data_IF_527159990369
#
_entry.id   IF_527159990369
#
_cell.length_a   1.000
_cell.length_b   1.000
_cell.length_c   1.000
_cell.angle_alpha   90.00
_cell.angle_beta   90.00
_cell.angle_gamma   90.00
#
_symmetry.space_group_name_H-M   'P 1'
#
loop_
_entity.id
_entity.type
_entity.pdbx_description
1 polymer ?
#
# COMPACT_ATOMS: atom_id res chain seq x y z
N UNK A 1 9.81 1.77 -14.41
CA UNK A 1 9.39 2.76 -13.58
C UNK A 1 9.35 4.14 -13.64
N UNK A 2 8.70 5.00 -14.18
CA UNK A 2 8.80 6.53 -14.04
C UNK A 2 9.96 7.29 -13.48
N UNK A 3 10.84 7.29 -13.65
CA UNK A 3 11.38 8.77 -12.79
C UNK A 3 11.03 10.06 -12.70
N UNK A 4 10.83 10.37 -11.89
CA UNK A 4 11.26 11.90 -11.74
C UNK A 4 11.68 12.83 -12.42
N UNK A 5 11.94 13.77 -13.19
CA UNK A 5 12.54 13.94 -14.03
C UNK A 5 13.67 15.24 -13.11
N UNK A 6 12.90 16.26 -11.94
CA UNK A 6 13.19 17.27 -11.30
C UNK A 6 13.79 16.64 -9.98
N UNK A 7 13.84 15.44 -9.41
CA UNK A 7 14.21 14.79 -8.45
C UNK A 7 14.99 14.03 -8.58
N UNK A 8 15.11 12.97 -9.56
CA UNK A 8 15.80 11.96 -10.41
C UNK A 8 15.55 10.33 -9.37
N UNK A 9 14.68 10.72 -8.68
CA UNK A 9 14.20 9.81 -7.93
C UNK A 9 12.99 8.77 -8.52
N UNK A 10 12.87 7.68 -8.24
CA UNK A 10 11.70 6.93 -9.09
C UNK A 10 10.20 7.47 -8.28
N UNK A 11 9.91 7.82 -9.57
CA UNK A 11 8.36 8.60 -9.46
C UNK A 11 7.64 8.01 -8.02
N UNK A 12 7.18 8.64 -7.23
CA UNK A 12 6.40 7.84 -6.31
C UNK A 12 4.84 7.43 -6.61
N UNK A 13 3.94 7.26 -6.25
CA UNK A 13 2.91 6.61 -6.54
C UNK A 13 1.60 7.35 -5.90
N UNK A 14 1.03 7.99 -6.91
CA UNK A 14 -0.29 8.66 -6.45
C UNK A 14 -1.06 8.64 -5.49
N UNK A 15 -1.57 9.20 -4.92
CA UNK A 15 -2.80 9.37 -4.29
C UNK A 15 -4.09 8.12 -5.13
N UNK A 16 -4.54 8.59 -6.30
CA UNK A 16 -5.22 8.48 -6.94
C UNK A 16 -4.66 6.85 -7.70
N UNK A 17 -3.81 6.46 -8.04
CA UNK A 17 -3.31 5.31 -8.33
C UNK A 17 -2.76 4.39 -7.44
N UNK A 18 -3.19 4.87 -5.97
CA UNK A 18 -3.44 3.48 -5.18
C UNK A 18 -4.52 3.34 -4.68
N UNK A 19 -5.70 4.14 -4.79
CA UNK A 19 -6.78 3.50 -5.10
C UNK A 19 -7.51 2.67 -6.14
N UNK A 20 -6.65 3.34 -7.30
CA UNK A 20 -7.44 2.78 -8.38
C UNK A 20 -6.45 1.05 -8.25
N UNK A 21 -5.39 0.36 -7.64
CA UNK A 21 -4.68 -0.29 -7.72
C UNK A 21 -5.76 -1.04 -6.43
N UNK A 22 -5.95 -0.54 -5.40
CA UNK A 22 -6.99 -1.64 -4.07
C UNK A 22 -8.18 -1.98 -4.90
N UNK A 23 -9.07 -0.69 -5.54
CA UNK A 23 -10.30 -1.30 -6.26
C UNK A 23 -10.06 -2.23 -7.40
N UNK A 24 -8.76 -2.03 -8.12
CA UNK A 24 -8.86 -3.67 -9.13
C UNK A 24 -8.70 -4.68 -8.42
N UNK A 25 -8.24 -4.53 -7.14
CA UNK A 25 -8.03 -5.96 -6.94
C UNK A 25 -9.00 -6.39 -5.62
N UNK A 26 -9.63 -5.41 -5.21
CA UNK A 26 -11.18 -5.85 -4.85
C UNK A 26 -12.05 -6.39 -5.84
N UNK A 27 -11.88 -5.80 -6.82
CA UNK A 27 -12.93 -6.48 -8.00
C UNK A 27 -12.16 -7.50 -8.77
N UNK A 28 -10.93 -8.45 -8.00
CA UNK A 28 -10.56 -10.09 -8.45
C UNK A 28 -9.42 -9.54 -9.71
N UNK A 29 -9.14 -8.43 -10.41
CA UNK A 29 -8.11 -8.53 -10.96
C UNK A 29 -6.44 -8.93 -10.74
N UNK A 30 -6.25 -9.63 -11.47
CA UNK A 30 -4.52 -9.95 -11.17
C UNK A 30 -3.77 -9.01 -10.79
N UNK A 31 -2.35 -9.10 -10.02
CA UNK A 31 -1.53 -8.38 -10.04
C UNK A 31 -0.69 -8.16 -11.17
N UNK A 32 -0.48 -8.64 -12.18
CA UNK A 32 -0.33 -8.81 -13.52
C UNK A 32 -1.02 -6.88 -14.72
N UNK A 33 -2.30 -8.12 -14.45
CA UNK A 33 -3.06 -6.89 -15.20
C UNK A 33 -3.39 -5.73 -14.42
N UNK A 34 -3.75 -5.60 -12.99
CA UNK A 34 -3.01 -4.52 -12.14
C UNK A 34 -2.37 -3.80 -12.80
N UNK A 35 -1.26 -4.49 -13.13
CA UNK A 35 0.61 -3.60 -13.30
C UNK A 35 0.16 -3.59 -14.87
N UNK A 36 -0.36 -3.43 -15.76
CA UNK A 36 -0.69 -3.23 -16.89
C UNK A 36 -1.68 -2.22 -17.04
N UNK A 37 -2.98 -2.39 -16.46
CA UNK A 37 -3.79 -0.89 -16.65
C UNK A 37 -3.11 0.46 -15.62
N UNK A 38 -2.31 -0.05 -14.86
CA UNK A 38 -2.05 1.40 -13.96
C UNK A 38 -0.52 2.10 -14.62
N UNK A 39 0.27 1.11 -15.16
CA UNK A 39 1.73 1.47 -15.87
C UNK A 39 2.24 1.70 -14.29
N UNK A 40 1.87 1.02 -13.66
CA UNK A 40 2.47 0.77 -12.29
C UNK A 40 3.76 -0.75 -12.11
N UNK A 41 4.83 -0.81 -11.92
CA UNK A 41 5.50 -2.02 -11.74
C UNK A 41 4.88 -3.11 -10.60
N UNK A 42 4.93 -4.22 -11.30
CA UNK A 42 3.75 -5.09 -10.50
C UNK A 42 4.59 -5.39 -8.99
N UNK A 43 5.83 -5.06 -8.48
CA UNK A 43 6.17 -4.84 -7.28
C UNK A 43 6.35 -4.06 -6.23
N UNK A 44 5.66 -3.12 -7.30
CA UNK A 44 4.75 -1.70 -6.28
C UNK A 44 3.30 -2.44 -5.99
N UNK A 45 2.70 -2.57 -6.97
CA UNK A 45 1.44 -3.03 -6.97
C UNK A 45 1.72 -3.82 -5.46
N UNK A 46 2.27 -5.22 -5.30
CA UNK A 46 2.52 -6.20 -4.62
C UNK A 46 2.84 -5.99 -3.56
N UNK A 47 3.73 -4.58 -3.54
CA UNK A 47 4.09 -3.97 -1.88
C UNK A 47 2.78 -3.04 -1.46
N UNK A 48 2.42 -2.60 -2.24
CA UNK A 48 1.30 -1.76 -2.14
C UNK A 48 -0.14 -2.30 -1.18
N UNK A 49 -0.45 -3.87 -1.81
CA UNK A 49 -1.24 -4.70 -1.49
C UNK A 49 -0.94 -5.24 -0.26
N UNK A 50 0.34 -5.85 0.16
CA UNK A 50 0.76 -6.17 1.39
C UNK A 50 0.83 -5.27 3.02
N UNK A 51 1.28 -4.05 2.43
CA UNK A 51 1.23 -2.76 3.26
C UNK A 51 -0.42 -2.81 3.71
N UNK A 52 -1.30 -2.46 2.43
CA UNK A 52 -2.51 -2.04 2.39
C UNK A 52 -3.22 -3.39 3.48
N UNK A 53 -3.08 -5.09 3.27
CA UNK A 53 -3.25 -5.54 4.37
C UNK A 53 -3.28 -5.79 5.64
N UNK A 54 -1.91 -5.54 5.99
CA UNK A 54 -1.16 -5.72 7.33
C UNK A 54 -2.23 -4.63 7.52
N UNK A 55 -2.09 -3.32 7.74
CA UNK A 55 -3.00 -2.33 7.71
C UNK A 55 -4.21 -2.42 8.68
N UNK A 56 -5.10 -2.87 6.95
CA UNK A 56 -6.55 -3.54 7.72
C UNK A 56 -6.03 -4.69 8.99
N UNK A 57 -5.68 -5.27 9.42
CA UNK A 57 -5.36 -6.38 10.02
C UNK A 57 -4.45 -5.59 11.62
N UNK A 58 -4.16 -4.22 10.98
CA UNK A 58 -3.79 -3.29 12.09
C UNK A 58 -4.80 -2.61 13.08
N UNK A 59 -5.68 -2.48 12.54
CA UNK A 59 -6.98 -1.62 12.70
C UNK A 59 -8.07 -2.78 13.94
N UNK A 60 -7.92 -4.12 13.38
CA UNK A 60 -7.97 -4.81 14.68
C UNK A 60 -7.53 -4.96 15.92
N UNK A 61 -6.28 -4.08 15.85
CA UNK A 61 -5.22 -5.00 17.18
C UNK A 61 -5.59 -2.99 17.23
N UNK A 62 -6.64 -3.07 18.51
CA UNK A 62 -6.45 -1.90 19.33
C UNK A 62 -5.40 -2.17 20.54
N UNK A 63 -4.26 -1.37 19.99
CA UNK A 63 -3.08 -1.24 21.30
C UNK A 63 -3.62 -0.98 22.74
N UNK A 64 -4.57 -1.91 23.20
CA UNK A 64 -4.53 -2.11 24.53
C UNK A 64 -3.15 -1.16 25.27
N UNK A 65 -3.85 0.11 25.68
CA UNK A 65 -2.64 0.89 26.10
C UNK A 65 -2.29 0.33 27.48
N UNK A 66 -1.84 -0.65 28.10
CA UNK A 66 -1.66 -1.18 29.69
C UNK A 66 -0.83 -0.47 30.09
N UNK A 67 -1.37 0.24 31.43
CA UNK A 67 -0.03 1.21 31.79
C UNK A 67 0.89 -0.08 32.67
N UNK A 68 1.85 0.11 32.58
CA UNK A 68 3.08 -0.39 33.43
C UNK A 68 2.82 -0.02 34.66
N UNK A 69 2.54 -0.85 35.66
CA UNK A 69 2.59 -0.77 37.05
C UNK A 69 3.69 0.36 37.39
N UNK A 70 3.39 1.34 37.95
CA UNK A 70 3.65 1.95 38.31
C UNK A 70 4.28 1.37 40.01
N UNK A 71 5.53 0.83 40.32
CA UNK A 71 5.67 0.20 41.32
C UNK A 71 5.87 1.77 42.24
N UNK A 72 4.66 2.02 43.43
CA UNK A 72 4.70 2.93 44.53
C UNK A 72 4.84 2.06 45.62
#
# INVERSE_FOLDING_TARGET
MPTDRDTGKRRGTTILERVRIIESNALGFSQRDIALKTTISKTTVQRLLKRWKTTQQAGTRTTQWSPRNSDY
#
